data_IF_666791426784
#
_entry.id   IF_666791426784
#
_cell.length_a   1.000
_cell.length_b   1.000
_cell.length_c   1.000
_cell.angle_alpha   90.00
_cell.angle_beta   90.00
_cell.angle_gamma   90.00
#
_symmetry.space_group_name_H-M   'P 1'
#
loop_
_entity.id
_entity.type
_entity.pdbx_description
1 polymer ?
#
# COMPACT_ATOMS: atom_id res chain seq x y z
N UNK A 1 -23.87 -0.40 30.44
CA UNK A 1 -23.65 -1.28 28.82
C UNK A 1 -22.37 -1.22 28.64
N UNK A 2 -21.75 -2.16 28.85
CA UNK A 2 -20.37 -2.33 28.90
C UNK A 2 -20.48 -3.05 27.35
N UNK A 3 -19.89 -2.08 26.01
CA UNK A 3 -19.50 -2.68 24.52
C UNK A 3 -18.62 -4.05 25.14
N UNK A 4 -18.83 -5.14 25.08
CA UNK A 4 -18.01 -6.29 24.98
C UNK A 4 -17.14 -5.81 23.63
N UNK A 5 -16.02 -5.72 23.61
CA UNK A 5 -15.08 -5.37 22.63
C UNK A 5 -14.79 -6.88 21.80
N UNK A 6 -14.86 -6.70 20.68
CA UNK A 6 -14.57 -7.87 19.83
C UNK A 6 -13.55 -8.38 19.87
N UNK A 7 -13.50 -9.73 19.63
CA UNK A 7 -12.07 -10.57 19.69
C UNK A 7 -11.19 -9.76 18.93
N UNK A 8 -11.66 -9.04 17.62
CA UNK A 8 -10.81 -8.72 16.49
C UNK A 8 -10.31 -7.18 16.86
N UNK A 9 -11.08 -6.79 18.02
CA UNK A 9 -10.41 -5.36 18.28
C UNK A 9 -8.84 -5.21 19.40
N UNK A 10 -8.68 -6.29 19.30
CA UNK A 10 -7.47 -6.89 20.26
C UNK A 10 -6.10 -7.32 19.26
N UNK A 11 -6.72 -7.71 18.08
CA UNK A 11 -5.54 -8.08 16.73
C UNK A 11 -4.72 -6.32 16.36
N UNK A 12 -3.87 -7.02 16.13
CA UNK A 12 -2.88 -5.69 15.37
C UNK A 12 -3.67 -5.42 14.17
N UNK A 13 -3.16 -4.67 13.78
CA UNK A 13 -3.07 -3.98 11.93
C UNK A 13 -3.10 -4.91 10.77
N UNK A 14 -2.15 -5.81 11.45
CA UNK A 14 -1.39 -6.80 10.35
C UNK A 14 -2.16 -8.37 10.68
N UNK A 15 -2.28 -9.00 11.73
CA UNK A 15 -3.12 -10.11 12.13
C UNK A 15 -4.59 -9.49 11.45
N UNK A 16 -5.15 -8.90 11.74
CA UNK A 16 -6.73 -8.56 10.53
C UNK A 16 -6.23 -8.96 9.38
N UNK A 17 -5.31 -7.83 9.11
CA UNK A 17 -5.06 -8.10 7.13
C UNK A 17 -5.04 -9.49 6.95
N UNK A 18 -3.96 -10.01 8.06
CA UNK A 18 -3.48 -11.47 7.47
C UNK A 18 -4.92 -12.54 7.63
N UNK A 19 -6.15 -12.28 8.62
CA UNK A 19 -6.21 -13.05 8.67
C UNK A 19 -7.68 -12.96 7.62
N UNK A 20 -8.07 -11.44 7.92
CA UNK A 20 -8.95 -11.42 6.47
C UNK A 20 -8.89 -11.76 5.15
N UNK A 21 -7.28 -11.78 4.73
CA UNK A 21 -6.40 -11.76 3.45
C UNK A 21 -6.69 -13.72 3.24
N UNK A 22 -6.47 -14.27 4.25
CA UNK A 22 -6.24 -15.56 4.10
C UNK A 22 -7.82 -15.92 3.45
N UNK A 23 -8.79 -15.71 5.10
CA UNK A 23 -10.52 -16.39 4.97
C UNK A 23 -10.95 -15.77 3.80
N UNK A 24 -10.79 -14.61 2.96
CA UNK A 24 -11.67 -14.40 1.94
C UNK A 24 -11.01 -14.48 0.38
N UNK A 25 -9.16 -14.97 0.47
CA UNK A 25 -8.58 -15.95 -0.76
C UNK A 25 -7.48 -14.48 -1.27
N UNK A 26 -7.89 -13.39 -0.46
CA UNK A 26 -7.66 -11.78 -1.13
C UNK A 26 -5.61 -11.79 -1.50
N UNK A 27 -5.40 -11.33 -2.59
CA UNK A 27 -4.79 -11.12 -3.37
C UNK A 27 -3.81 -9.06 -2.93
N UNK A 28 -3.06 -9.53 -2.48
CA UNK A 28 -2.32 -7.82 -1.93
C UNK A 28 -1.32 -7.40 -2.19
N UNK A 29 -1.05 -6.23 -2.43
CA UNK A 29 0.22 -5.87 -2.78
C UNK A 29 0.53 -4.15 -2.17
N UNK A 30 1.49 -3.57 -2.07
CA UNK A 30 2.29 -2.56 -2.00
C UNK A 30 3.27 -1.94 -3.02
N UNK A 31 2.80 -0.61 -3.28
CA UNK A 31 4.16 0.33 -4.01
C UNK A 31 4.49 1.24 -3.21
N UNK A 32 5.97 1.13 -2.54
CA UNK A 32 6.34 1.50 -1.99
C UNK A 32 7.28 3.07 -2.59
N UNK A 33 7.17 4.50 -2.31
CA UNK A 33 8.24 5.09 -2.13
C UNK A 33 9.30 5.33 -1.01
N UNK A 34 8.87 6.91 -0.37
CA UNK A 34 9.22 7.21 0.89
C UNK A 34 9.69 5.72 2.15
N UNK A 35 8.89 4.83 2.15
CA UNK A 35 9.16 3.88 3.04
C UNK A 35 10.35 2.89 2.41
N UNK A 36 10.38 2.86 1.47
CA UNK A 36 11.86 2.18 1.09
C UNK A 36 11.91 0.62 0.97
N UNK A 37 10.31 -0.21 1.30
CA UNK A 37 10.96 -1.76 1.29
C UNK A 37 9.52 -1.60 2.85
N UNK A 38 9.99 -1.09 4.21
CA UNK A 38 9.73 -1.54 5.08
C UNK A 38 8.30 -1.87 5.17
N UNK A 39 7.30 -1.62 4.00
CA UNK A 39 5.60 -1.40 4.56
C UNK A 39 5.62 -2.88 3.87
N UNK A 40 6.82 -3.04 2.61
CA UNK A 40 6.63 -4.52 2.09
C UNK A 40 7.45 -5.96 2.90
N UNK A 41 7.88 -5.28 3.61
CA UNK A 41 8.68 -6.19 4.82
C UNK A 41 8.37 -6.32 6.22
N UNK A 42 7.04 -5.46 6.43
CA UNK A 42 6.02 -4.98 7.06
C UNK A 42 5.04 -6.49 7.29
N UNK A 43 4.61 -6.08 6.18
CA UNK A 43 3.49 -6.93 5.82
C UNK A 43 3.44 -8.68 5.26
N UNK A 44 4.72 -8.72 4.44
CA UNK A 44 5.63 -9.84 4.50
C UNK A 44 5.76 -10.39 5.72
N UNK A 45 5.76 -10.10 6.92
CA UNK A 45 5.64 -11.08 7.87
C UNK A 45 4.36 -11.14 8.80
N UNK A 46 3.25 -10.39 7.66
CA UNK A 46 1.73 -11.07 8.63
C UNK A 46 1.91 -12.93 8.38
N UNK A 47 0.96 -13.71 9.19
CA UNK A 47 0.53 -15.33 9.04
C UNK A 47 0.76 -15.38 7.65
N UNK A 48 1.13 -16.22 7.31
CA UNK A 48 0.76 -17.17 6.04
C UNK A 48 0.78 -16.03 5.05
N UNK A 49 2.06 -15.25 4.67
CA UNK A 49 1.55 -14.32 4.04
C UNK A 49 1.94 -14.49 2.28
N UNK A 50 2.80 -15.68 2.41
CA UNK A 50 3.29 -16.13 1.15
C UNK A 50 1.42 -16.83 0.29
N UNK A 51 0.66 -17.03 0.87
CA UNK A 51 -0.97 -17.15 0.24
C UNK A 51 -1.82 -16.09 0.11
N UNK A 52 -1.14 -14.77 0.40
CA UNK A 52 -2.13 -13.52 0.14
C UNK A 52 -1.37 -12.48 -0.18
N UNK A 53 -0.20 -12.47 0.27
CA UNK A 53 0.94 -11.42 -0.64
C UNK A 53 1.45 -11.53 -1.25
N UNK A 54 0.89 -10.52 -2.97
CA UNK A 54 1.90 -10.82 -4.30
C UNK A 54 3.05 -10.01 -4.04
N UNK A 55 3.51 -9.26 -3.24
CA UNK A 55 4.75 -8.29 -2.72
C UNK A 55 4.84 -6.94 -3.23
N UNK A 56 5.66 -6.26 -2.98
CA UNK A 56 5.90 -5.43 -2.67
C UNK A 56 6.90 -4.33 -4.00
N UNK A 57 6.52 -3.06 -4.77
CA UNK A 57 7.36 -2.63 -5.70
C UNK A 57 8.14 -1.21 -4.61
N UNK A 58 9.54 -1.01 -4.71
CA UNK A 58 9.96 0.42 -4.23
C UNK A 58 10.38 1.18 -5.64
N UNK A 59 9.48 2.06 -5.97
CA UNK A 59 9.63 3.36 -7.05
C UNK A 59 9.85 4.49 -6.46
N UNK A 60 11.12 5.11 -5.71
CA UNK A 60 11.65 5.76 -4.85
C UNK A 60 12.10 6.80 -6.15
N UNK A 61 12.73 7.05 -7.03
CA UNK A 61 12.83 7.96 -8.48
C UNK A 61 11.62 8.03 -9.11
N UNK A 62 11.62 9.00 -9.25
CA UNK A 62 10.36 9.88 -10.68
C UNK A 62 10.24 9.38 -11.37
N UNK A 63 11.33 9.28 -12.51
CA UNK A 63 11.94 7.84 -13.44
C UNK A 63 11.03 6.77 -13.25
N UNK A 64 11.41 6.49 -12.67
CA UNK A 64 11.16 4.67 -12.26
C UNK A 64 9.64 4.68 -11.75
N UNK A 65 9.08 5.47 -11.29
CA UNK A 65 7.47 5.99 -11.01
C UNK A 65 6.46 6.09 -12.11
N UNK A 66 6.96 6.74 -13.41
CA UNK A 66 6.79 7.15 -14.44
C UNK A 66 6.83 5.72 -15.21
N UNK A 67 8.39 5.18 -15.81
CA UNK A 67 8.21 4.11 -16.34
C UNK A 67 7.87 2.34 -15.67
N UNK A 68 7.62 2.56 -15.03
CA UNK A 68 7.39 0.86 -14.09
C UNK A 68 5.75 0.96 -13.50
N UNK A 69 5.36 2.30 -13.61
CA UNK A 69 4.21 2.59 -12.99
C UNK A 69 3.23 3.62 -13.38
N UNK A 70 3.71 3.89 -14.94
CA UNK A 70 2.88 5.00 -16.03
C UNK A 70 2.06 6.10 -15.44
N UNK A 71 3.05 6.84 -14.39
CA UNK A 71 2.50 7.83 -13.69
C UNK A 71 3.27 9.14 -14.81
N UNK A 72 2.49 9.90 -14.55
CA UNK A 72 2.41 10.96 -15.57
C UNK A 72 3.86 12.12 -15.85
N UNK A 73 4.20 12.09 -17.04
CA UNK A 73 5.44 13.25 -16.55
C UNK A 73 5.45 14.69 -15.72
N UNK A 74 5.82 14.40 -15.31
CA UNK A 74 5.75 15.58 -14.52
C UNK A 74 4.49 15.71 -13.08
N UNK A 75 4.16 14.92 -13.12
CA UNK A 75 3.22 14.86 -12.06
C UNK A 75 3.79 14.78 -10.51
N UNK A 76 3.48 15.62 -9.59
CA UNK A 76 4.28 15.96 -8.71
C UNK A 76 4.22 14.51 -7.48
N UNK A 77 5.37 14.21 -7.52
CA UNK A 77 5.80 12.89 -6.21
C UNK A 77 4.60 13.26 -4.98
N UNK A 78 5.06 13.75 -4.37
CA UNK A 78 4.20 14.50 -2.90
C UNK A 78 2.79 14.58 -3.45
N UNK A 79 2.18 14.03 -3.97
CA UNK A 79 0.22 14.56 -4.35
C UNK A 79 -0.36 13.19 -4.06
N UNK A 80 -1.46 13.56 -4.27
CA UNK A 80 -2.73 12.84 -4.12
C UNK A 80 -3.06 11.84 -5.49
N UNK A 81 -2.53 12.58 -6.56
CA UNK A 81 -2.64 11.49 -8.07
C UNK A 81 -1.85 11.12 -7.95
N UNK A 82 -0.16 11.27 -7.95
CA UNK A 82 0.97 10.39 -7.64
C UNK A 82 0.30 8.85 -7.04
N UNK A 83 -0.06 9.25 -5.48
CA UNK A 83 -0.61 8.33 -4.83
C UNK A 83 -1.68 7.32 -5.51
N UNK A 84 -2.57 7.66 -5.89
CA UNK A 84 -3.65 7.30 -6.80
C UNK A 84 -3.11 6.22 -8.22
N UNK A 85 -2.10 6.66 -8.62
CA UNK A 85 -1.29 6.30 -9.70
C UNK A 85 -0.84 5.27 -9.55
N UNK A 86 0.35 4.90 -8.31
CA UNK A 86 1.16 4.52 -8.28
C UNK A 86 0.14 2.73 -7.43
N UNK A 87 -1.21 3.00 -6.65
CA UNK A 87 -1.85 2.46 -6.49
C UNK A 87 -2.72 1.29 -6.93
N UNK A 88 -3.05 2.37 -8.44
CA UNK A 88 -3.80 1.97 -9.22
C UNK A 88 -3.48 0.90 -9.76
N UNK A 89 -2.08 1.26 -10.54
CA UNK A 89 -0.92 0.40 -11.55
C UNK A 89 0.11 -0.83 -10.90
N UNK A 90 -0.14 -0.36 -9.39
CA UNK A 90 0.92 -1.21 -8.89
C UNK A 90 -0.25 -2.84 -8.62
N UNK A 91 -1.56 -2.31 -8.17
CA UNK A 91 -2.62 -3.40 -8.49
C UNK A 91 -2.82 -4.33 -9.45
N UNK A 92 -3.26 -3.27 -10.67
CA UNK A 92 -2.60 -4.01 -12.55
C UNK A 92 -1.47 -4.71 -12.29
N UNK A 93 -0.09 -4.44 -11.93
CA UNK A 93 0.89 -5.06 -12.54
C UNK A 93 0.98 -6.56 -11.40
N UNK A 94 0.29 -6.52 -9.82
CA UNK A 94 0.71 -7.51 -9.19
C UNK A 94 -1.07 -8.59 -9.41
N UNK A 95 -1.81 -8.05 -10.50
CA UNK A 95 -2.91 -9.11 -10.38
C UNK A 95 -3.55 -8.95 -8.96
N UNK A 96 -3.78 -7.57 -8.18
CA UNK A 96 -4.23 -8.15 -6.68
C UNK A 96 -5.80 -7.32 -6.68
N UNK A 97 -6.33 -7.90 -5.24
CA UNK A 97 -7.75 -7.41 -5.54
C UNK A 97 -7.45 -6.29 -4.43
N UNK A 98 -6.32 -5.63 -4.04
CA UNK A 98 -5.70 -4.84 -3.03
C UNK A 98 -4.40 -4.06 -3.37
N UNK A 99 -4.35 -3.08 -3.31
CA UNK A 99 -2.62 -2.13 -3.48
C UNK A 99 -2.86 -1.28 -2.38
N UNK A 100 -2.06 -0.86 -1.55
CA UNK A 100 -1.97 0.52 -1.16
C UNK A 100 -0.71 0.88 -1.16
N UNK A 101 -0.30 2.30 -1.65
CA UNK A 101 1.02 2.87 -1.90
C UNK A 101 1.30 3.87 -0.92
N UNK A 102 2.56 3.77 -1.17
CA UNK A 102 2.91 5.38 0.09
C UNK A 102 3.92 6.44 -1.39
N UNK A 103 3.61 7.87 -0.86
CA UNK A 103 4.69 8.91 -1.38
C UNK A 103 4.29 10.13 -0.26
N UNK A 104 5.60 10.70 -0.88
CA UNK A 104 5.61 12.07 0.70
C UNK A 104 7.32 12.00 0.62
N UNK A 105 7.19 13.32 1.88
CA UNK A 105 8.36 14.26 2.30
C UNK A 105 9.03 13.27 3.76
N UNK A 106 9.58 12.47 3.76
CA UNK A 106 9.86 11.54 4.81
C UNK A 106 11.18 12.91 5.80
N UNK A 107 11.54 13.43 5.36
CA UNK A 107 12.50 14.60 6.08
C UNK A 107 13.88 13.91 5.94
N UNK A 108 14.83 14.69 6.67
CA UNK A 108 14.52 16.10 7.39
C UNK A 108 14.40 17.24 6.46
N UNK A 109 14.54 17.37 5.49
CA UNK A 109 14.38 19.00 5.09
C UNK A 109 13.50 18.58 4.35
N UNK A 110 12.76 19.65 3.93
CA UNK A 110 11.85 20.22 2.56
C UNK A 110 11.85 19.60 1.65
N UNK A 111 10.97 18.79 0.66
CA UNK A 111 11.18 18.44 -0.59
C UNK A 111 10.17 18.87 -1.56
N UNK A 112 10.33 19.64 -2.73
CA UNK A 112 9.64 19.73 -3.61
C UNK A 112 8.75 20.83 -3.35
N UNK A 113 8.84 21.41 -2.47
CA UNK A 113 7.93 22.76 -1.25
C UNK A 113 7.36 21.91 -0.58
N UNK A 114 7.19 20.77 -0.17
CA UNK A 114 6.61 19.58 1.02
C UNK A 114 6.86 19.77 2.37
N UNK A 115 7.01 20.24 3.33
CA UNK A 115 7.24 20.09 4.59
C UNK A 115 7.91 18.51 4.89
N UNK A 116 8.92 18.02 5.71
CA UNK A 116 8.64 16.55 6.44
C UNK A 116 7.61 16.14 6.63
N UNK A 117 7.37 15.11 6.79
CA UNK A 117 6.04 14.39 7.59
C UNK A 117 4.62 14.77 6.25
N UNK A 118 4.55 15.49 5.11
CA UNK A 118 3.70 15.49 3.67
C UNK A 118 3.57 13.82 3.38
N UNK A 119 2.51 13.12 3.68
CA UNK A 119 2.28 11.93 2.63
C UNK A 119 1.24 11.62 2.79
N UNK A 120 1.47 10.89 1.35
CA UNK A 120 0.02 10.37 0.88
C UNK A 120 0.22 8.85 0.62
N UNK A 121 -1.38 8.42 1.33
CA UNK A 121 -1.55 7.11 0.96
C UNK A 121 -2.56 6.84 -0.12
N UNK A 122 -1.95 6.16 -0.82
CA UNK A 122 -3.14 5.88 -2.43
C UNK A 122 -3.53 4.10 -1.75
N UNK A 123 -4.79 4.04 -2.40
CA UNK A 123 -5.30 2.57 -2.41
C UNK A 123 -6.07 2.34 -3.59
N UNK A 124 -6.37 1.31 -4.43
CA UNK A 124 -6.53 0.46 -5.20
C UNK A 124 -7.46 -0.88 -5.24
N UNK A 125 -8.31 -0.60 -5.40
CA UNK A 125 -9.44 -1.85 -5.26
C UNK A 125 -10.46 -2.12 -6.49
N UNK A 126 -10.90 -3.33 -6.95
CA UNK A 126 -12.26 -3.07 -8.09
C UNK A 126 -13.37 -2.02 -7.62
N UNK A 127 -13.29 -1.79 -6.89
CA UNK A 127 -14.77 -0.47 -6.38
C UNK A 127 -13.79 0.99 -6.97
N UNK A 128 -12.71 1.20 -7.30
CA UNK A 128 -12.03 2.33 -7.07
C UNK A 128 -11.13 2.65 -6.92
N UNK A 129 -10.40 3.81 -6.82
CA UNK A 129 -8.96 4.06 -6.33
C UNK A 129 -9.53 5.94 -5.24
N UNK A 130 -8.56 5.80 -4.31
CA UNK A 130 -8.65 7.23 -3.63
C UNK A 130 -7.25 7.57 -2.84
N UNK A 131 -7.40 8.19 -1.85
CA UNK A 131 -6.19 8.65 -1.44
C UNK A 131 -5.88 9.09 0.12
N UNK A 132 -5.57 9.33 0.97
CA UNK A 132 -5.45 9.92 2.23
C UNK A 132 -4.30 10.89 2.33
N UNK A 133 -3.93 12.12 2.55
CA UNK A 133 -3.20 12.58 3.43
C UNK A 133 -2.72 13.45 4.58
N UNK A 134 -1.47 12.59 4.95
CA UNK A 134 -1.13 12.47 6.41
C UNK A 134 -0.15 13.94 6.81
N UNK A 135 -0.26 14.26 7.48
CA UNK A 135 0.88 15.51 8.36
C UNK A 135 1.24 15.21 9.36
N UNK A 136 2.18 14.44 9.16
CA UNK A 136 3.13 13.61 10.46
C UNK A 136 4.13 15.05 10.99
N UNK A 137 4.94 13.97 12.51
CA UNK A 137 5.70 15.46 12.81
C UNK A 137 6.04 14.28 13.54
N UNK A 138 7.64 14.91 13.47
CA UNK A 138 8.62 13.86 14.34
C UNK A 138 9.94 13.61 13.09
N UNK A 139 11.00 13.31 13.83
CA UNK A 139 12.46 12.93 13.61
C UNK A 139 11.86 11.57 11.67
N UNK A 140 12.74 11.57 10.78
CA UNK A 140 12.61 10.69 9.80
C UNK A 140 12.33 9.41 10.07
N UNK A 141 12.60 8.86 10.99
CA UNK A 141 12.29 7.68 11.48
C UNK A 141 10.98 7.21 12.55
N UNK A 142 10.51 8.07 12.87
CA UNK A 142 9.33 8.38 13.56
C UNK A 142 8.05 8.80 12.04
N UNK A 143 8.28 9.85 11.14
CA UNK A 143 7.77 9.99 10.68
C UNK A 143 7.34 8.36 9.20
N UNK A 144 8.49 7.82 8.86
CA UNK A 144 8.45 6.48 8.55
C UNK A 144 7.72 5.52 8.89
N UNK A 145 7.99 5.15 10.27
CA UNK A 145 7.06 4.82 11.23
C UNK A 145 5.55 4.41 11.31
N UNK A 146 5.53 5.80 11.32
CA UNK A 146 4.11 6.18 11.57
C UNK A 146 3.40 6.13 10.13
N UNK A 147 4.07 6.65 9.20
CA UNK A 147 3.64 6.17 7.62
C UNK A 147 3.11 4.35 7.45
N UNK A 148 3.94 3.49 7.82
CA UNK A 148 3.63 1.75 7.99
C UNK A 148 2.79 1.62 8.72
N UNK A 149 2.69 2.22 9.85
CA UNK A 149 1.67 1.98 10.53
C UNK A 149 -0.04 1.95 10.25
N UNK A 150 0.12 3.30 9.27
CA UNK A 150 -1.02 3.56 9.05
C UNK A 150 -1.70 3.52 7.70
N UNK A 151 -0.59 2.78 7.07
CA UNK A 151 -0.85 2.14 5.36
C UNK A 151 -1.43 0.85 5.86
N UNK A 152 -0.62 0.05 6.99
CA UNK A 152 -1.21 -1.35 7.57
C UNK A 152 -2.71 -1.75 8.03
N UNK A 153 -2.91 -0.26 8.81
CA UNK A 153 -4.25 0.02 8.83
C UNK A 153 -5.02 0.09 7.51
N UNK A 154 -4.40 0.52 7.13
CA UNK A 154 -5.32 1.57 5.78
C UNK A 154 -5.81 0.23 4.36
N UNK A 155 -4.76 -1.24 4.79
CA UNK A 155 -4.97 -2.23 4.09
C UNK A 155 -5.97 -3.18 5.10
N UNK A 156 -6.09 -3.33 6.16
CA UNK A 156 -6.88 -4.05 6.95
C UNK A 156 -8.37 -3.33 6.62
N UNK A 157 -8.03 -2.32 6.30
CA UNK A 157 -9.45 -1.82 6.50
C UNK A 157 -10.31 -1.96 5.57
N UNK A 158 -9.65 -1.87 4.37
CA UNK A 158 -9.78 -2.05 2.94
C UNK A 158 -10.13 -3.56 2.48
N UNK A 159 -9.46 -4.44 2.84
CA UNK A 159 -9.41 -5.80 2.97
C UNK A 159 -11.00 -6.50 3.88
N UNK A 160 -10.95 -5.46 4.74
CA UNK A 160 -12.31 -5.87 5.43
C UNK A 160 -13.83 -5.49 4.63
N UNK A 161 -13.47 -4.62 3.64
CA UNK A 161 -14.21 -4.14 2.71
C UNK A 161 -14.75 -4.76 1.36
N UNK A 162 -13.77 -5.82 1.42
CA UNK A 162 -13.58 -6.74 -0.23
C UNK A 162 -14.72 -7.78 0.00
N UNK A 163 -15.29 -8.16 -0.88
CA UNK A 163 -15.82 -9.62 -1.34
C UNK A 163 -14.53 -10.62 -0.93
N UNK A 164 -15.14 -11.73 -0.90
CA UNK A 164 -14.17 -12.96 -0.89
C UNK A 164 -13.94 -12.94 -2.80
N UNK A 165 -12.29 -13.32 -3.01
CA UNK A 165 -12.47 -13.06 -4.78
C UNK A 165 -12.65 -14.88 -5.05
N UNK A 166 -13.55 -13.98 -6.32
CA UNK A 166 -13.60 -15.16 -7.49
C UNK A 166 -12.69 -16.18 -7.77
N UNK A 167 -12.93 -17.27 -8.47
CA UNK A 167 -11.76 -17.96 -9.17
C UNK A 167 -10.28 -17.52 -10.25
N UNK A 168 -9.77 -17.21 -9.94
CA UNK A 168 -8.13 -16.62 -10.78
C UNK A 168 -8.25 -17.15 -11.94
N UNK A 169 -8.52 -16.71 -13.17
CA UNK A 169 -7.94 -17.35 -14.47
C UNK A 169 -6.10 -17.52 -14.40
N UNK A 170 -6.11 -18.93 -14.51
CA UNK A 170 -5.21 -19.66 -14.66
C UNK A 170 -4.74 -19.34 -16.02
N UNK A 171 -3.86 -17.67 -15.96
CA UNK A 171 -3.24 -17.61 -17.22
C UNK A 171 -1.57 -16.67 -16.65
N UNK A 172 -0.53 -17.47 -16.58
CA UNK A 172 0.48 -16.56 -16.41
C UNK A 172 0.97 -16.27 -17.36
N UNK A 173 0.78 -14.74 -18.03
CA UNK A 173 1.55 -14.01 -19.23
C UNK A 173 2.79 -14.92 -19.66
N UNK A 174 2.96 -15.59 -20.88
CA UNK A 174 4.15 -16.06 -21.09
C UNK A 174 5.33 -15.03 -20.82
N UNK A 175 6.61 -15.06 -20.56
CA UNK A 175 7.35 -14.12 -20.44
C UNK A 175 7.22 -13.75 -21.85
N UNK A 176 7.77 -13.02 -22.34
CA UNK A 176 8.32 -12.74 -24.04
C UNK A 176 9.45 -13.19 -24.39
N UNK A 177 10.10 -14.21 -24.82
CA UNK A 177 11.05 -15.06 -25.23
C UNK A 177 11.78 -14.02 -26.18
N UNK A 178 12.73 -13.17 -25.46
CA UNK A 178 13.98 -12.01 -26.32
C UNK A 178 15.02 -13.39 -27.28
#
# INVERSE_FOLDING_TARGET
MTTENSPLDRLSSLDRLSQVAAERGLRICVVESLTSGRLSSTVGAGADAGDWFAGGLVAYLTDVKERMLGVTPGTDPCSAECAEHLAANGRQLFDADLCVSTTGVGGPDAEGGHDPGTVFLGWATDHGVGHRMLALTGDPAEILGATVDTAARLLAFHAEGLHPAGPRRSGSPALPTG
#
